data_IF_738930123159
#
_entry.id   IF_738930123159
#
_cell.length_a   1.000
_cell.length_b   1.000
_cell.length_c   1.000
_cell.angle_alpha   90.00
_cell.angle_beta   90.00
_cell.angle_gamma   90.00
#
_symmetry.space_group_name_H-M   'P 1'
#
loop_
_entity.id
_entity.type
_entity.pdbx_description
1 polymer ?
#
# COMPACT_ATOMS: atom_id res chain seq x y z
N UNK A 1 -21.93 111.01 -12.48
CA UNK A 1 -22.65 110.19 -13.34
C UNK A 1 -22.32 108.90 -13.25
N UNK A 2 -22.48 107.69 -12.65
CA UNK A 2 -23.75 107.73 -12.54
C UNK A 2 -24.23 105.77 -12.11
N UNK A 3 -24.44 105.66 -10.84
CA UNK A 3 -24.95 104.31 -10.51
C UNK A 3 -25.63 103.51 -11.07
N UNK A 4 -25.04 102.24 -11.70
CA UNK A 4 -25.74 101.33 -12.12
C UNK A 4 -25.46 100.16 -11.51
N UNK A 5 -24.59 99.53 -10.85
CA UNK A 5 -23.93 97.87 -10.98
C UNK A 5 -24.19 97.39 -9.55
N UNK A 6 -24.87 97.41 -8.59
CA UNK A 6 -25.32 96.75 -7.31
C UNK A 6 -26.43 95.99 -7.55
N UNK A 7 -27.32 95.19 -8.15
CA UNK A 7 -28.39 94.72 -8.55
C UNK A 7 -28.97 93.49 -9.14
N UNK A 8 -27.06 92.48 -9.36
CA UNK A 8 -27.73 91.39 -10.00
C UNK A 8 -26.88 89.91 -9.43
N UNK A 9 -26.29 90.46 -8.28
CA UNK A 9 -25.75 89.30 -7.21
C UNK A 9 -26.29 88.51 -6.17
N UNK A 10 -27.63 88.97 -4.97
CA UNK A 10 -27.82 88.86 -4.70
C UNK A 10 -28.77 87.12 -4.67
N UNK A 11 -29.54 87.10 -5.92
CA UNK A 11 -29.96 85.60 -5.78
C UNK A 11 -29.26 84.56 -6.03
N UNK A 12 -28.23 84.93 -6.94
CA UNK A 12 -26.92 83.35 -6.93
C UNK A 12 -26.01 83.25 -5.84
N UNK A 13 -25.92 83.91 -4.56
CA UNK A 13 -25.56 83.32 -3.80
C UNK A 13 -26.31 82.59 -2.26
N UNK A 14 -27.73 83.15 -2.44
CA UNK A 14 -28.43 82.68 -1.94
C UNK A 14 -29.07 80.98 -2.23
N UNK A 15 -28.84 80.89 -3.64
CA UNK A 15 -29.04 79.10 -4.19
C UNK A 15 -27.50 78.52 -3.86
N UNK A 16 -26.08 79.11 -3.99
CA UNK A 16 -25.48 78.40 -3.35
C UNK A 16 -25.27 78.20 -1.95
N UNK A 17 -26.19 78.63 -0.76
CA UNK A 17 -25.98 78.89 0.62
C UNK A 17 -27.00 77.72 0.08
N UNK A 18 -28.45 77.45 -0.04
CA UNK A 18 -29.24 76.16 -0.25
C UNK A 18 -28.80 75.25 -0.57
N UNK A 19 -27.75 75.17 -1.93
CA UNK A 19 -27.50 74.00 -2.26
C UNK A 19 -25.76 73.30 -1.22
N UNK A 20 -25.39 74.04 -0.48
CA UNK A 20 -24.64 73.45 0.62
C UNK A 20 -25.35 72.80 2.18
N UNK A 21 -26.51 73.41 2.23
CA UNK A 21 -27.49 72.59 3.26
C UNK A 21 -27.80 70.93 3.22
N UNK A 22 -28.17 70.25 1.85
CA UNK A 22 -28.70 69.32 1.42
C UNK A 22 -27.64 68.05 1.82
N UNK A 23 -26.17 68.50 1.89
CA UNK A 23 -25.37 67.25 2.13
C UNK A 23 -26.04 66.19 3.33
N UNK A 24 -26.80 65.61 3.59
CA UNK A 24 -27.32 64.80 4.63
C UNK A 24 -26.09 63.77 4.67
N UNK A 25 -25.19 63.78 5.57
CA UNK A 25 -24.41 62.42 5.69
C UNK A 25 -25.43 61.15 6.34
N UNK A 26 -25.15 60.62 4.97
CA UNK A 26 -25.91 59.00 5.14
C UNK A 26 -25.15 58.50 6.12
N UNK A 27 -25.15 58.70 7.33
CA UNK A 27 -24.52 57.43 8.05
C UNK A 27 -25.17 56.41 7.63
N UNK A 28 -23.78 55.17 6.81
CA UNK A 28 -24.51 54.18 6.73
C UNK A 28 -24.91 53.15 7.82
N UNK A 29 -26.31 53.04 8.53
CA UNK A 29 -26.94 52.10 9.54
C UNK A 29 -25.80 51.14 9.14
N UNK A 30 -25.22 49.86 9.66
CA UNK A 30 -24.37 49.04 9.52
C UNK A 30 -25.24 48.29 10.45
N UNK A 31 -25.52 46.79 9.97
CA UNK A 31 -26.37 45.74 10.55
C UNK A 31 -25.22 45.07 11.41
N UNK A 32 -26.04 43.98 12.04
CA UNK A 32 -25.31 42.96 12.91
C UNK A 32 -25.79 41.46 12.18
N UNK A 33 -24.70 40.95 12.56
CA UNK A 33 -24.84 39.43 12.55
C UNK A 33 -23.94 38.48 13.73
N UNK A 34 -25.22 37.47 14.15
CA UNK A 34 -25.11 36.58 15.63
C UNK A 34 -25.85 34.82 14.83
N UNK A 35 -25.13 34.20 15.87
CA UNK A 35 -25.52 33.11 15.36
C UNK A 35 -24.77 32.44 16.80
N UNK A 36 -24.91 30.58 16.43
CA UNK A 36 -24.23 29.64 17.15
C UNK A 36 -23.56 28.20 16.14
N UNK A 37 -22.81 28.36 16.17
CA UNK A 37 -21.97 27.06 16.04
C UNK A 37 -22.15 25.79 16.79
N UNK A 38 -22.30 24.50 16.20
CA UNK A 38 -22.96 23.38 17.04
C UNK A 38 -22.19 22.51 16.13
N UNK A 39 -21.85 21.29 16.68
CA UNK A 39 -21.38 20.30 16.28
C UNK A 39 -22.81 19.02 15.42
N UNK A 40 -23.17 19.30 14.01
CA UNK A 40 -24.20 18.08 13.17
C UNK A 40 -24.16 16.87 14.54
N UNK A 41 -23.94 16.22 14.96
CA UNK A 41 -24.33 15.09 15.34
C UNK A 41 -24.45 14.78 17.12
N UNK A 42 -23.73 15.83 17.32
CA UNK A 42 -24.00 15.79 18.94
C UNK A 42 -24.49 17.08 20.08
N UNK A 43 -25.12 17.78 18.78
CA UNK A 43 -25.36 19.47 19.09
C UNK A 43 -24.81 20.17 19.65
N UNK A 44 -23.50 19.84 20.16
CA UNK A 44 -22.69 20.66 21.45
C UNK A 44 -22.13 21.26 20.57
N UNK A 45 -21.91 22.83 21.53
CA UNK A 45 -21.70 24.06 20.71
C UNK A 45 -19.46 23.51 20.97
N UNK A 46 -19.80 24.63 19.69
CA UNK A 46 -18.45 24.59 18.68
C UNK A 46 -17.70 25.97 19.37
N UNK A 47 -16.97 25.87 20.12
CA UNK A 47 -15.95 27.08 20.45
C UNK A 47 -14.47 27.48 19.72
N UNK A 48 -14.11 28.45 19.66
CA UNK A 48 -13.20 28.79 18.71
C UNK A 48 -13.22 28.23 17.55
N UNK A 49 -14.16 28.57 16.61
CA UNK A 49 -14.83 28.41 15.59
C UNK A 49 -15.01 29.55 14.72
N UNK A 50 -14.09 29.72 13.76
CA UNK A 50 -13.83 30.92 13.24
C UNK A 50 -15.07 31.57 12.10
N UNK A 51 -15.34 32.39 12.27
CA UNK A 51 -16.52 32.96 11.31
C UNK A 51 -15.88 34.38 10.21
N UNK A 52 -15.90 33.93 9.03
CA UNK A 52 -16.07 34.76 8.25
C UNK A 52 -16.76 35.51 7.01
N UNK A 53 -16.86 36.38 6.74
CA UNK A 53 -17.77 37.14 5.80
C UNK A 53 -16.97 37.21 4.95
N UNK A 54 -17.10 36.48 3.90
CA UNK A 54 -16.53 36.83 2.22
C UNK A 54 -17.16 37.81 1.83
N UNK A 55 -15.76 38.60 1.03
CA UNK A 55 -15.69 39.93 0.37
C UNK A 55 -15.28 41.08 1.45
N UNK A 56 -15.39 40.85 2.97
CA UNK A 56 -14.67 41.80 3.64
C UNK A 56 -13.75 41.35 4.42
N UNK A 57 -13.38 42.29 5.49
CA UNK A 57 -12.33 41.82 6.25
C UNK A 57 -12.95 41.49 7.62
N UNK A 58 -13.92 41.32 7.72
CA UNK A 58 -14.89 40.76 9.09
C UNK A 58 -14.55 39.29 9.76
N UNK A 59 -14.18 39.17 10.44
CA UNK A 59 -13.92 37.98 10.89
C UNK A 59 -13.72 37.92 12.56
N UNK A 60 -14.89 36.86 13.10
CA UNK A 60 -15.08 37.16 14.37
C UNK A 60 -14.58 35.27 15.04
N UNK A 61 -14.34 34.98 15.95
CA UNK A 61 -14.73 33.42 16.66
C UNK A 61 -15.64 32.89 17.72
N UNK A 62 -15.82 31.82 17.76
CA UNK A 62 -17.00 31.62 18.35
C UNK A 62 -16.50 31.29 19.92
N UNK A 63 -17.26 31.37 20.81
CA UNK A 63 -16.59 31.95 22.17
C UNK A 63 -17.42 30.44 23.25
N UNK A 64 -17.04 29.82 24.33
CA UNK A 64 -17.33 28.43 25.06
C UNK A 64 -18.84 28.14 24.92
N UNK A 65 -19.81 28.95 24.58
CA UNK A 65 -21.43 28.60 24.37
C UNK A 65 -21.75 28.51 22.94
N UNK A 66 -20.46 28.26 22.26
CA UNK A 66 -20.79 28.22 20.19
C UNK A 66 -21.06 29.53 19.57
N UNK A 67 -21.06 30.85 20.68
CA UNK A 67 -22.03 32.05 19.85
C UNK A 67 -21.01 33.09 19.30
N UNK A 68 -21.22 33.54 18.30
CA UNK A 68 -20.51 34.85 17.69
C UNK A 68 -21.16 35.88 17.43
N UNK A 69 -20.98 36.70 17.26
CA UNK A 69 -21.35 38.09 16.73
C UNK A 69 -20.44 39.30 15.99
N UNK A 70 -21.06 39.80 15.00
CA UNK A 70 -20.10 40.27 13.92
C UNK A 70 -21.08 41.71 13.92
N UNK A 71 -20.26 43.02 14.27
CA UNK A 71 -20.55 44.10 14.15
C UNK A 71 -20.54 44.92 13.26
N UNK A 72 -21.26 45.61 13.04
CA UNK A 72 -20.60 47.23 11.44
C UNK A 72 -20.47 46.09 10.03
N UNK A 73 -21.54 45.49 9.68
CA UNK A 73 -21.63 44.55 8.71
C UNK A 73 -22.69 45.68 7.92
N UNK A 74 -22.30 46.19 7.03
CA UNK A 74 -23.00 46.86 5.96
C UNK A 74 -23.74 46.48 4.87
N UNK A 75 -25.43 46.68 4.82
CA UNK A 75 -26.24 46.22 4.68
C UNK A 75 -26.19 45.34 2.81
N UNK A 76 -26.47 44.23 2.74
CA UNK A 76 -26.12 43.08 1.72
C UNK A 76 -26.21 42.01 1.90
N UNK A 77 -26.06 41.12 1.00
CA UNK A 77 -25.72 39.35 0.78
C UNK A 77 -24.76 39.52 1.00
N UNK A 78 -24.57 38.24 2.02
CA UNK A 78 -23.12 37.94 2.00
C UNK A 78 -22.25 36.30 2.10
N UNK A 79 -21.91 35.85 1.47
CA UNK A 79 -21.49 34.31 1.85
C UNK A 79 -20.46 33.97 3.34
N UNK A 80 -20.83 33.69 4.48
CA UNK A 80 -20.26 33.65 5.82
C UNK A 80 -19.78 32.00 5.74
N UNK A 81 -19.13 32.33 6.19
CA UNK A 81 -17.94 30.91 6.00
C UNK A 81 -17.89 30.28 7.76
N UNK A 82 -17.60 29.27 7.82
CA UNK A 82 -17.95 28.66 9.28
C UNK A 82 -16.39 27.57 9.19
N UNK A 83 -15.13 27.84 9.81
CA UNK A 83 -13.88 27.02 9.71
C UNK A 83 -14.10 26.44 11.79
N UNK A 84 -13.10 25.60 11.86
CA UNK A 84 -13.34 24.80 12.92
C UNK A 84 -11.95 23.88 12.85
N UNK A 85 -10.79 23.17 13.43
CA UNK A 85 -9.79 22.34 13.24
C UNK A 85 -10.62 20.89 13.18
N UNK A 86 -10.74 19.84 12.46
CA UNK A 86 -11.39 18.54 12.74
C UNK A 86 -12.81 18.51 12.49
N UNK A 87 -13.25 19.68 11.77
CA UNK A 87 -14.39 19.95 11.04
C UNK A 87 -14.46 20.77 9.69
N UNK A 88 -15.51 19.97 8.82
CA UNK A 88 -15.79 20.20 7.60
C UNK A 88 -16.39 21.99 7.39
N UNK A 89 -15.49 22.57 6.48
CA UNK A 89 -16.10 24.32 6.76
C UNK A 89 -17.16 23.99 6.12
N UNK A 90 -18.01 24.98 6.27
CA UNK A 90 -20.02 25.72 5.94
C UNK A 90 -19.89 26.80 5.57
N UNK A 91 -20.40 26.92 4.06
CA UNK A 91 -20.86 28.36 3.33
C UNK A 91 -22.19 28.71 3.76
N UNK A 92 -22.49 28.99 4.33
CA UNK A 92 -24.39 29.84 4.01
C UNK A 92 -24.32 31.09 3.58
N UNK A 93 -25.49 31.74 3.23
CA UNK A 93 -25.43 33.12 2.30
C UNK A 93 -26.39 33.58 3.67
N UNK A 94 -26.60 34.88 3.52
CA UNK A 94 -27.33 35.52 4.95
C UNK A 94 -27.40 36.75 3.77
N UNK A 95 -28.77 37.67 3.95
CA UNK A 95 -28.70 38.75 4.12
C UNK A 95 -29.14 39.73 4.78
N UNK A 96 -28.41 40.60 5.01
CA UNK A 96 -28.57 41.82 6.32
C UNK A 96 -28.84 43.12 5.95
N UNK A 97 -30.26 43.46 6.31
CA UNK A 97 -30.90 44.93 5.95
C UNK A 97 -29.95 46.33 6.90
N UNK A 98 -30.79 47.40 6.94
CA UNK A 98 -30.31 48.47 7.55
C UNK A 98 -30.40 47.89 9.03
N UNK A 99 -29.61 48.70 9.72
CA UNK A 99 -30.33 48.65 11.51
C UNK A 99 -30.90 46.75 11.73
N UNK A 100 -30.12 46.29 11.00
CA UNK A 100 -31.29 44.33 11.61
C UNK A 100 -29.89 43.75 11.99
N UNK A 101 -30.37 42.62 13.00
CA UNK A 101 -29.73 41.17 13.38
C UNK A 101 -29.74 40.40 12.47
N UNK A 102 -29.34 40.42 11.95
CA UNK A 102 -29.20 38.62 10.74
C UNK A 102 -29.09 37.54 11.88
N UNK A 103 -29.80 36.62 12.27
CA UNK A 103 -29.07 35.51 12.83
C UNK A 103 -28.88 34.25 11.81
N UNK A 104 -27.57 33.45 12.07
CA UNK A 104 -27.63 32.39 11.08
C UNK A 104 -26.51 31.44 11.71
N UNK A 105 -27.22 30.48 11.72
CA UNK A 105 -26.75 28.99 12.93
C UNK A 105 -25.69 28.28 11.97
N UNK A 106 -24.82 27.70 12.38
CA UNK A 106 -23.86 26.62 11.84
C UNK A 106 -23.77 25.37 12.47
N UNK A 107 -24.37 24.09 11.99
CA UNK A 107 -23.80 22.68 12.36
C UNK A 107 -23.00 22.39 11.31
N UNK A 108 -22.07 22.31 11.68
CA UNK A 108 -20.46 21.35 11.36
C UNK A 108 -20.64 20.23 11.46
N UNK A 109 -20.02 19.41 10.28
CA UNK A 109 -19.81 18.00 10.53
C UNK A 109 -18.28 17.81 10.76
N UNK A 110 -18.38 16.75 11.77
CA UNK A 110 -16.70 16.63 12.59
C UNK A 110 -16.38 15.79 10.90
N UNK A 111 -14.70 15.75 10.80
CA UNK A 111 -14.37 15.58 9.32
C UNK A 111 -13.20 15.28 10.04
N UNK A 112 -12.07 13.70 9.73
CA UNK A 112 -10.91 13.61 10.64
C UNK A 112 -10.10 14.63 9.71
N UNK A 113 -9.71 14.94 10.58
CA UNK A 113 -8.04 15.87 10.15
C UNK A 113 -7.38 14.71 9.25
N UNK A 114 -7.39 15.05 8.25
CA UNK A 114 -6.26 14.64 6.97
C UNK A 114 -4.88 14.93 7.22
N UNK A 115 -4.21 14.33 7.87
CA UNK A 115 -2.94 14.34 8.13
C UNK A 115 -2.41 14.22 7.00
N UNK A 116 -1.95 15.22 5.96
CA UNK A 116 -1.20 14.71 5.04
C UNK A 116 0.07 13.83 4.78
N UNK A 117 -0.30 13.12 3.84
CA UNK A 117 0.55 11.66 4.05
C UNK A 117 1.82 12.26 4.16
N UNK A 118 2.61 11.54 5.16
CA UNK A 118 4.40 12.27 5.04
C UNK A 118 4.91 10.60 4.38
N UNK A 119 5.60 10.83 3.29
CA UNK A 119 6.31 9.92 2.65
C UNK A 119 8.35 10.41 3.60
N UNK A 120 8.80 9.58 4.15
CA UNK A 120 10.12 9.22 4.40
C UNK A 120 10.90 9.62 2.88
N UNK A 121 11.62 10.24 2.74
CA UNK A 121 12.56 10.28 1.83
C UNK A 121 14.00 10.05 1.96
N UNK A 122 15.43 9.59 1.58
CA UNK A 122 15.95 9.73 1.35
C UNK A 122 16.75 10.90 1.99
N UNK A 123 16.13 12.36 2.54
CA UNK A 123 16.60 13.26 2.63
C UNK A 123 15.78 13.57 4.10
N UNK A 124 14.82 12.35 4.28
CA UNK A 124 14.10 12.41 5.39
C UNK A 124 12.25 12.70 4.96
N UNK A 125 11.74 13.26 6.52
CA UNK A 125 10.04 13.49 5.99
C UNK A 125 9.59 14.46 5.35
N UNK A 126 9.46 14.19 4.50
CA UNK A 126 8.61 15.39 3.11
C UNK A 126 6.94 14.83 3.30
N UNK A 127 6.06 16.05 2.79
CA UNK A 127 5.00 15.89 2.63
C UNK A 127 5.15 15.41 0.72
N UNK A 128 4.03 14.25 0.55
CA UNK A 128 3.88 13.40 -0.43
C UNK A 128 3.29 14.33 -1.85
N UNK A 129 2.98 15.63 -1.26
CA UNK A 129 2.48 17.09 -2.14
C UNK A 129 3.95 17.36 -2.82
N UNK A 130 4.55 17.06 -1.70
CA UNK A 130 6.16 18.28 -2.47
C UNK A 130 7.43 17.17 -2.64
N UNK A 131 6.96 15.93 -2.83
CA UNK A 131 7.67 15.08 -3.51
C UNK A 131 7.44 15.30 -4.85
N UNK A 132 8.36 15.82 -5.52
CA UNK A 132 8.26 15.20 -7.01
C UNK A 132 7.98 14.16 -7.73
N UNK A 133 8.58 13.13 -7.35
CA UNK A 133 8.69 12.05 -7.35
C UNK A 133 7.33 10.76 -7.12
N UNK A 134 6.92 9.76 -8.07
CA UNK A 134 5.95 9.05 -8.42
C UNK A 134 6.05 8.39 -6.87
N UNK A 135 5.87 8.40 -5.76
CA UNK A 135 5.46 7.17 -4.59
C UNK A 135 4.26 6.78 -4.49
N UNK A 136 4.23 5.24 -4.57
CA UNK A 136 2.84 4.58 -3.58
C UNK A 136 3.28 3.92 -2.68
N UNK A 137 2.56 4.74 -1.38
CA UNK A 137 2.39 4.13 -0.11
C UNK A 137 1.31 3.22 0.33
N UNK A 138 1.74 1.64 0.64
CA UNK A 138 0.62 0.70 1.15
C UNK A 138 0.67 0.57 2.49
N UNK A 139 -0.10 0.94 3.38
CA UNK A 139 -0.38 0.46 4.54
C UNK A 139 -0.73 -1.18 4.94
N UNK A 140 0.48 -1.80 5.46
CA UNK A 140 0.09 -3.04 5.92
C UNK A 140 -1.50 -3.32 6.69
N UNK A 141 -0.93 -2.15 7.55
CA UNK A 141 -2.41 -2.85 8.33
C UNK A 141 -3.97 -2.16 7.96
N UNK A 142 -3.95 -1.77 6.98
CA UNK A 142 -5.37 -1.97 6.16
C UNK A 142 -5.31 -3.43 5.46
N UNK A 143 -4.48 -3.75 4.61
CA UNK A 143 -4.36 -4.59 3.94
C UNK A 143 -4.39 -6.10 4.21
N UNK A 144 -3.90 -5.89 5.79
CA UNK A 144 -4.10 -7.43 6.56
C UNK A 144 -5.14 -7.64 6.70
N UNK A 145 -6.31 -6.44 7.68
CA UNK A 145 -7.26 -6.65 8.01
C UNK A 145 -8.74 -7.18 7.25
N UNK A 146 -8.15 -7.35 5.60
CA UNK A 146 -9.44 -7.14 4.73
C UNK A 146 -9.20 -8.72 4.31
N UNK A 147 -7.42 -9.29 4.31
CA UNK A 147 -7.19 -10.40 3.68
C UNK A 147 -6.06 -10.94 4.34
N UNK A 148 -5.98 -12.74 4.52
CA UNK A 148 -4.74 -12.96 5.06
C UNK A 148 -3.41 -13.03 4.07
N UNK A 149 -2.25 -12.49 4.35
CA UNK A 149 -0.79 -11.77 3.53
C UNK A 149 -0.39 -13.45 3.90
N UNK A 150 -0.11 -13.93 2.65
CA UNK A 150 0.47 -15.16 2.80
C UNK A 150 2.44 -14.73 2.50
N UNK A 151 2.43 -14.03 1.17
CA UNK A 151 3.61 -13.70 0.54
C UNK A 151 3.97 -12.58 0.91
N UNK A 152 5.13 -11.51 1.11
CA UNK A 152 5.27 -10.00 1.17
C UNK A 152 4.89 -9.69 -0.62
N UNK A 153 5.23 -10.13 -0.87
CA UNK A 153 4.89 -10.28 -2.50
C UNK A 153 3.30 -9.78 -2.96
N UNK A 154 2.24 -10.66 -2.11
CA UNK A 154 0.90 -10.43 -1.95
C UNK A 154 0.40 -8.85 -1.49
N UNK A 155 0.98 -8.13 -0.66
CA UNK A 155 0.94 -6.70 -0.18
C UNK A 155 1.09 -5.96 -1.47
N UNK A 156 2.07 -6.29 -2.31
CA UNK A 156 2.41 -5.23 -3.09
C UNK A 156 1.60 -5.41 -4.56
N UNK A 157 0.74 -6.98 -4.84
CA UNK A 157 0.46 -6.70 -6.35
C UNK A 157 -0.99 -6.40 -5.83
N UNK A 158 -1.58 -5.77 -7.28
CA UNK A 158 -2.62 -5.08 -7.56
C UNK A 158 -2.93 -3.73 -6.59
N UNK A 159 -2.04 -3.06 -5.62
CA UNK A 159 -2.41 -1.98 -5.13
C UNK A 159 -1.14 -0.53 -5.41
N UNK A 160 -0.24 -0.94 -6.37
CA UNK A 160 0.68 -0.19 -6.73
C UNK A 160 0.23 0.06 -8.42
N UNK A 161 0.16 1.16 -8.86
CA UNK A 161 -0.21 1.50 -10.21
C UNK A 161 1.50 1.41 -11.06
N UNK A 162 1.51 0.90 -11.93
CA UNK A 162 2.55 0.71 -12.84
C UNK A 162 3.73 -0.71 -11.63
N UNK A 163 3.13 -1.33 -11.12
CA UNK A 163 3.92 -2.45 -10.46
C UNK A 163 3.47 -3.69 -10.96
N UNK A 164 4.33 -4.53 -11.37
CA UNK A 164 4.11 -5.43 -11.77
C UNK A 164 4.54 -6.71 -10.59
N UNK A 165 3.81 -7.94 -10.37
CA UNK A 165 4.41 -8.82 -9.42
C UNK A 165 4.27 -10.19 -10.48
N UNK A 166 5.82 -10.84 -10.47
CA UNK A 166 5.87 -11.74 -11.18
C UNK A 166 5.78 -13.02 -10.59
N UNK A 167 4.82 -13.93 -10.31
CA UNK A 167 5.66 -14.60 -9.35
C UNK A 167 5.73 -16.18 -10.11
N UNK A 168 6.76 -17.30 -10.08
CA UNK A 168 8.12 -17.25 -11.01
C UNK A 168 7.16 -18.82 -10.99
N UNK A 169 6.66 -19.74 -10.24
CA UNK A 169 6.13 -21.00 -9.71
C UNK A 169 5.29 -21.01 -9.12
N UNK A 170 4.17 -21.78 -8.71
CA UNK A 170 3.42 -22.27 -7.47
C UNK A 170 4.25 -23.31 -6.51
N UNK A 171 5.40 -23.70 -6.70
CA UNK A 171 6.35 -24.21 -5.60
C UNK A 171 6.19 -23.63 -4.12
N UNK A 172 6.23 -23.79 -3.47
CA UNK A 172 6.80 -23.44 -1.93
C UNK A 172 8.48 -22.83 -1.85
N UNK A 173 8.19 -21.37 -1.37
CA UNK A 173 9.51 -20.90 -1.79
C UNK A 173 9.87 -20.39 -2.47
N UNK A 174 9.66 -20.38 -3.59
CA UNK A 174 9.71 -19.72 -5.04
C UNK A 174 9.59 -18.54 -5.21
N UNK A 175 10.71 -17.80 -5.85
CA UNK A 175 11.15 -16.45 -5.67
C UNK A 175 9.93 -15.37 -6.73
N UNK A 176 9.70 -14.14 -5.75
CA UNK A 176 8.68 -13.30 -6.59
C UNK A 176 9.66 -12.43 -6.87
N UNK A 177 9.36 -12.11 -8.91
CA UNK A 177 9.77 -10.37 -9.24
C UNK A 177 9.12 -9.74 -9.15
N UNK A 178 9.69 -8.36 -8.69
CA UNK A 178 8.73 -7.06 -9.12
C UNK A 178 9.12 -6.36 -10.13
N UNK A 179 8.57 -5.87 -10.99
CA UNK A 179 8.54 -4.56 -12.12
C UNK A 179 8.17 -3.60 -11.79
N UNK A 180 8.83 -2.73 -11.97
CA UNK A 180 8.36 -0.83 -12.09
C UNK A 180 8.22 -0.50 -13.34
N UNK A 181 7.08 -0.12 -13.90
CA UNK A 181 7.13 0.24 -15.34
C UNK A 181 7.67 -0.39 -16.49
N UNK A 182 7.85 -1.73 -16.49
CA UNK A 182 8.08 -2.67 -17.21
C UNK A 182 9.78 -2.86 -17.25
N UNK A 183 10.09 -3.52 -18.35
CA UNK A 183 12.01 -3.74 -18.28
C UNK A 183 12.47 -2.94 -19.00
N UNK A 184 13.50 -2.45 -18.66
CA UNK A 184 14.39 -1.20 -18.39
C UNK A 184 15.76 -1.69 -19.70
N UNK A 185 16.07 -2.63 -19.06
CA UNK A 185 17.31 -3.37 -19.76
C UNK A 185 17.15 -4.83 -20.17
N UNK A 186 18.03 -4.94 -21.39
CA UNK A 186 17.61 -6.60 -21.78
C UNK A 186 18.82 -7.60 -21.15
N UNK A 187 20.14 -6.77 -20.55
CA UNK A 187 21.28 -7.59 -20.53
C UNK A 187 21.43 -7.37 -18.97
N UNK A 188 21.01 -6.32 -18.04
CA UNK A 188 20.61 -5.73 -16.51
C UNK A 188 19.75 -6.47 -16.17
N UNK A 189 19.89 -6.57 -14.62
CA UNK A 189 18.48 -7.11 -13.74
C UNK A 189 17.53 -5.86 -13.91
N UNK A 190 16.41 -5.93 -14.24
CA UNK A 190 14.99 -5.23 -14.13
C UNK A 190 14.28 -5.30 -12.69
N UNK A 191 14.86 -5.72 -11.67
CA UNK A 191 14.27 -5.45 -10.33
C UNK A 191 14.58 -4.26 -9.55
N UNK A 192 13.82 -3.79 -8.98
CA UNK A 192 14.15 -2.62 -7.95
C UNK A 192 14.95 -3.24 -6.62
N UNK A 193 15.54 -1.95 -6.26
CA UNK A 193 16.23 -2.08 -4.95
C UNK A 193 15.29 -1.92 -4.14
N UNK A 194 15.81 -2.63 -2.51
CA UNK A 194 15.35 -3.00 -1.47
C UNK A 194 15.43 -2.57 -0.54
N UNK A 195 14.81 -1.91 0.78
CA UNK A 195 15.45 -1.17 1.59
C UNK A 195 14.70 -1.60 2.28
N UNK A 196 14.96 -2.23 3.70
CA UNK A 196 14.09 -2.18 5.57
C UNK A 196 14.80 -1.50 6.34
N UNK A 197 13.94 -0.58 6.66
CA UNK A 197 14.23 0.21 7.69
C UNK A 197 15.41 0.84 7.47
N UNK A 198 15.61 1.36 6.46
CA UNK A 198 17.21 1.89 5.68
C UNK A 198 18.45 1.30 5.69
N UNK A 199 18.16 0.03 5.97
CA UNK A 199 19.21 -0.42 5.21
C UNK A 199 19.09 -1.86 3.96
N UNK A 200 20.04 -1.19 2.85
CA UNK A 200 19.72 -2.10 1.86
C UNK A 200 20.37 -3.28 1.80
N UNK A 201 18.52 -3.99 1.00
CA UNK A 201 18.75 -5.77 1.07
C UNK A 201 19.29 -5.95 -0.54
N UNK A 202 19.96 -7.22 -0.17
CA UNK A 202 20.54 -8.11 -1.87
C UNK A 202 18.59 -8.34 -2.18
N UNK A 203 18.66 -7.59 -3.87
CA UNK A 203 17.82 -8.01 -4.55
C UNK A 203 17.41 -8.96 -5.22
N UNK A 204 18.64 -9.65 -5.77
CA UNK A 204 18.42 -10.87 -6.88
C UNK A 204 18.70 -11.92 -5.97
N UNK A 205 17.48 -12.44 -6.78
CA UNK A 205 17.21 -13.87 -6.88
C UNK A 205 18.62 -14.67 -6.71
N UNK A 206 18.93 -15.22 -5.62
CA UNK A 206 20.56 -15.81 -5.91
C UNK A 206 19.82 -17.18 -6.76
N UNK A 207 20.78 -17.19 -8.19
CA UNK A 207 20.85 -18.75 -8.35
C UNK A 207 21.12 -19.20 -7.54
N UNK A 208 20.43 -20.57 -7.29
CA UNK A 208 20.72 -21.47 -6.51
C UNK A 208 21.98 -22.28 -7.53
N UNK A 209 23.37 -22.14 -6.96
CA UNK A 209 24.05 -23.12 -7.35
C UNK A 209 23.77 -24.74 -7.56
N UNK A 210 23.14 -25.22 -7.54
CA UNK A 210 22.38 -26.46 -7.62
C UNK A 210 21.59 -26.48 -8.99
N UNK A 211 22.53 -27.11 -9.75
CA UNK A 211 22.75 -27.00 -11.16
C UNK A 211 21.94 -28.50 -11.32
N UNK A 212 20.67 -28.75 -11.08
CA UNK A 212 19.61 -29.78 -10.94
C UNK A 212 19.26 -29.86 -12.77
N UNK A 213 20.29 -30.33 -13.28
CA UNK A 213 19.92 -31.15 -14.64
C UNK A 213 20.24 -29.91 -15.67
N UNK A 214 21.82 -29.47 -15.71
CA UNK A 214 22.04 -28.76 -17.02
C UNK A 214 21.61 -27.47 -17.36
N UNK A 215 20.73 -27.03 -15.75
CA UNK A 215 20.35 -25.28 -16.21
C UNK A 215 21.70 -24.32 -15.38
N UNK A 216 22.80 -23.87 -16.11
CA UNK A 216 23.78 -23.24 -15.55
C UNK A 216 23.56 -21.47 -14.72
N UNK A 217 24.32 -22.01 -13.57
CA UNK A 217 24.40 -20.41 -13.07
C UNK A 217 23.61 -19.17 -14.17
N UNK A 218 22.57 -18.46 -14.25
CA UNK A 218 21.99 -17.54 -14.68
C UNK A 218 21.17 -18.02 -15.74
N UNK A 219 20.51 -18.91 -15.64
CA UNK A 219 19.33 -19.37 -16.60
C UNK A 219 18.07 -18.85 -15.89
N UNK A 220 17.37 -17.24 -16.80
CA UNK A 220 16.43 -16.92 -16.15
C UNK A 220 14.83 -17.75 -15.75
N UNK A 221 15.07 -18.61 -16.16
CA UNK A 221 14.08 -19.48 -15.86
C UNK A 221 14.20 -20.60 -14.50
N UNK A 222 15.61 -20.17 -13.70
CA UNK A 222 15.76 -20.85 -12.49
C UNK A 222 15.24 -19.73 -11.24
N UNK A 223 14.07 -19.77 -11.02
CA UNK A 223 13.84 -18.77 -9.98
C UNK A 223 14.54 -19.41 -8.79
N UNK A 224 15.80 -19.08 -8.09
CA UNK A 224 16.30 -18.79 -6.37
C UNK A 224 15.04 -18.42 -5.68
N UNK A 225 15.22 -18.71 -4.39
CA UNK A 225 14.35 -18.07 -3.74
C UNK A 225 14.70 -17.16 -3.17
N UNK A 226 13.59 -15.90 -3.22
CA UNK A 226 14.12 -14.31 -3.12
C UNK A 226 14.09 -14.18 -1.72
N UNK A 227 14.93 -13.24 -1.57
CA UNK A 227 15.27 -12.84 0.22
C UNK A 227 13.51 -11.81 0.50
N UNK A 228 13.22 -11.35 -0.41
CA UNK A 228 11.79 -10.87 0.05
C UNK A 228 11.03 -11.27 0.42
N UNK A 229 10.65 -12.56 0.24
CA UNK A 229 9.78 -13.85 0.73
C UNK A 229 10.62 -14.00 2.07
N UNK A 230 11.97 -14.25 2.33
CA UNK A 230 12.19 -14.44 4.03
C UNK A 230 11.71 -12.88 5.31
N UNK A 231 10.93 -11.91 4.72
CA UNK A 231 10.30 -10.84 5.45
C UNK A 231 9.18 -11.88 5.93
N UNK A 232 8.68 -11.59 7.48
CA UNK A 232 7.07 -12.05 7.56
C UNK A 232 6.71 -10.98 7.31
N UNK A 233 5.36 -10.47 6.59
CA UNK A 233 4.71 -9.47 6.61
C UNK A 233 4.15 -9.16 7.61
N UNK A 234 3.62 -10.26 8.68
CA UNK A 234 3.12 -9.24 9.92
C UNK A 234 4.06 -8.20 10.96
N UNK A 235 5.08 -8.13 10.04
CA UNK A 235 6.18 -7.25 10.74
C UNK A 235 6.25 -6.15 10.46
N UNK A 236 5.58 -5.65 9.00
CA UNK A 236 5.62 -4.58 8.30
C UNK A 236 4.52 -3.46 8.46
N UNK A 237 5.03 -2.26 9.01
CA UNK A 237 4.26 -1.45 9.67
C UNK A 237 3.72 -0.74 7.70
N UNK A 238 4.70 -0.56 6.71
CA UNK A 238 4.34 0.59 5.51
C UNK A 238 5.26 0.15 4.39
N UNK A 239 4.69 0.06 2.99
CA UNK A 239 5.31 -0.22 1.85
C UNK A 239 5.47 1.49 1.24
N UNK A 240 6.56 1.65 0.88
CA UNK A 240 6.49 2.70 0.09
C UNK A 240 7.71 2.29 -1.67
N UNK A 241 6.94 2.72 -2.52
CA UNK A 241 7.24 2.27 -3.78
C UNK A 241 7.64 3.79 -4.72
N UNK A 242 9.38 3.67 -4.90
CA UNK A 242 9.79 4.53 -5.89
C UNK A 242 9.77 4.34 -7.34
N UNK A 243 8.88 4.96 -7.54
CA UNK A 243 8.90 4.53 -9.08
C UNK A 243 9.96 5.53 -9.84
N UNK A 244 10.42 4.54 -10.72
CA UNK A 244 11.49 4.95 -12.27
C UNK A 244 12.57 5.54 -11.86
N UNK A 245 13.42 6.47 -12.51
CA UNK A 245 14.61 7.37 -13.38
C UNK A 245 14.73 8.09 -12.00
N UNK A 246 13.80 8.14 -11.20
CA UNK A 246 13.79 9.60 -10.14
C UNK A 246 13.71 8.83 -9.07
N UNK A 247 14.08 7.97 -8.57
CA UNK A 247 14.45 6.68 -7.68
C UNK A 247 16.24 7.21 -7.85
N UNK A 248 17.11 6.95 -8.76
CA UNK A 248 18.03 6.97 -8.79
C UNK A 248 18.91 8.42 -8.65
N UNK A 249 18.20 9.87 -8.65
CA UNK A 249 18.45 10.95 -8.08
C UNK A 249 19.02 10.79 -6.33
N UNK A 250 17.93 10.06 -5.92
CA UNK A 250 17.63 9.83 -3.91
C UNK A 250 18.74 8.58 -4.23
N UNK A 251 18.67 7.53 -4.77
CA UNK A 251 19.20 5.90 -4.40
C UNK A 251 20.88 5.61 -5.18
N UNK A 252 21.18 6.45 -6.03
CA UNK A 252 21.92 6.18 -6.71
C UNK A 252 21.58 5.65 -8.22
N UNK A 253 22.84 5.19 -8.85
CA UNK A 253 22.14 5.02 -10.61
C UNK A 253 21.55 3.86 -10.40
N UNK A 254 21.82 2.65 -9.69
CA UNK A 254 21.70 0.83 -9.41
C UNK A 254 19.80 1.03 -8.85
N UNK A 255 19.79 2.36 -8.43
CA UNK A 255 17.96 2.65 -8.31
C UNK A 255 17.20 2.86 -9.69
N UNK A 256 17.68 3.06 -10.40
CA UNK A 256 16.98 3.45 -12.37
C UNK A 256 15.34 2.49 -12.08
N UNK A 257 15.42 1.03 -11.89
CA UNK A 257 14.31 0.40 -11.94
C UNK A 257 13.31 0.98 -10.84
N UNK A 258 13.45 1.66 -10.12
CA UNK A 258 12.92 2.16 -8.85
C UNK A 258 13.69 1.43 -7.31
N UNK A 259 12.73 1.96 -6.24
CA UNK A 259 13.31 1.34 -4.96
C UNK A 259 11.59 1.27 -4.47
N UNK A 260 11.89 0.12 -3.92
CA UNK A 260 11.11 -0.60 -2.78
C UNK A 260 11.55 -0.27 -0.97
N UNK A 261 10.82 0.36 -0.61
CA UNK A 261 11.42 0.65 0.98
C UNK A 261 9.89 0.01 2.09
N UNK A 262 10.63 -0.87 2.73
CA UNK A 262 9.98 -1.59 3.73
C UNK A 262 10.36 -0.97 5.24
N UNK A 263 9.59 -0.44 6.06
CA UNK A 263 9.20 -0.03 6.78
C UNK A 263 8.48 -0.81 8.47
N UNK A 264 9.41 -1.66 9.13
CA UNK A 264 8.60 -2.56 9.86
C UNK A 264 8.12 -1.44 11.39
N UNK A 265 7.74 -2.67 11.61
CA UNK A 265 6.53 -2.01 13.19
C UNK A 265 7.53 -2.10 14.16
N UNK A 266 7.63 -0.82 15.00
CA UNK A 266 7.86 -0.06 16.12
C UNK A 266 6.90 -0.16 17.01
N UNK A 267 8.13 0.39 17.98
CA UNK A 267 6.66 -0.08 19.82
C UNK A 267 6.18 1.30 19.65
N UNK A 268 5.40 1.94 20.25
CA UNK A 268 4.49 2.93 20.46
C UNK A 268 4.51 3.28 22.15
N UNK A 269 4.05 4.35 22.95
CA UNK A 269 4.12 4.61 24.11
C UNK A 269 2.36 4.42 24.55
N UNK A 270 2.81 3.43 25.86
CA UNK A 270 1.39 2.49 26.18
C UNK A 270 1.64 1.58 26.87
N UNK A 271 0.86 1.09 27.00
CA UNK A 271 1.04 -0.55 27.77
C UNK A 271 0.87 -1.49 26.75
N UNK A 272 1.76 -2.67 27.53
CA UNK A 272 1.97 -3.47 26.25
C UNK A 272 0.69 -3.80 25.38
N UNK A 273 0.83 -4.65 24.40
CA UNK A 273 -0.13 -4.83 24.09
C UNK A 273 0.43 -6.27 23.10
N UNK A 274 -0.36 -7.38 23.10
CA UNK A 274 0.30 -8.54 22.47
C UNK A 274 -1.09 -8.60 21.55
N UNK A 275 -0.43 -9.72 20.40
CA UNK A 275 -0.96 -9.84 19.25
C UNK A 275 -0.80 -11.20 19.02
N UNK A 276 -1.59 -12.34 18.70
CA UNK A 276 -1.22 -13.83 18.40
C UNK A 276 -2.35 -13.88 17.21
N UNK A 277 -1.95 -14.67 15.93
CA UNK A 277 -1.91 -14.80 15.28
C UNK A 277 -1.83 -16.65 14.67
N UNK A 278 -2.88 -17.51 13.81
CA UNK A 278 -2.81 -18.72 13.93
C UNK A 278 -3.02 -18.52 12.53
N UNK A 279 -2.49 -19.56 11.20
CA UNK A 279 -3.06 -19.44 10.04
C UNK A 279 -2.73 -21.28 9.45
N UNK A 280 -3.81 -22.06 8.89
CA UNK A 280 -3.23 -22.95 8.35
C UNK A 280 -4.46 -23.01 7.10
N UNK A 281 -3.88 -23.60 6.24
CA UNK A 281 -4.68 -23.44 4.77
C UNK A 281 -3.69 -24.76 4.01
N UNK A 282 -4.84 -25.68 2.90
CA UNK A 282 -4.39 -26.43 1.91
C UNK A 282 -3.58 -25.95 0.79
N UNK A 283 -2.89 -26.28 -0.05
CA UNK A 283 -2.40 -25.65 -0.79
C UNK A 283 -2.26 -26.72 -2.13
N UNK A 284 -3.23 -26.47 -3.02
CA UNK A 284 -3.62 -27.73 -4.31
C UNK A 284 -3.63 -27.05 -5.52
N UNK A 285 -3.13 -28.05 -6.39
CA UNK A 285 -3.41 -27.94 -8.17
C UNK A 285 -5.04 -28.19 -8.36
N UNK A 286 -5.48 -27.66 -8.95
CA UNK A 286 -6.94 -27.33 -9.61
C UNK A 286 -6.80 -27.34 -10.82
N UNK A 287 -5.59 -27.51 -11.52
CA UNK A 287 -5.73 -27.50 -13.50
C UNK A 287 -6.28 -29.20 -13.64
N UNK A 288 -6.27 -28.79 -14.53
CA UNK A 288 -6.82 -30.03 -16.08
C UNK A 288 -5.69 -30.49 -16.63
N UNK A 289 -5.28 -31.32 -16.65
CA UNK A 289 -3.97 -32.09 -17.62
C UNK A 289 -5.11 -32.57 -18.81
N UNK A 290 -4.19 -32.35 -20.11
CA UNK A 290 -4.53 -32.89 -21.32
C UNK A 290 -4.40 -34.16 -21.39
N UNK A 291 -4.67 -35.30 -22.05
CA UNK A 291 -4.01 -36.87 -22.03
C UNK A 291 -3.07 -36.71 -22.97
N UNK A 292 -2.21 -37.29 -23.16
CA UNK A 292 -1.26 -37.29 -23.76
C UNK A 292 -2.00 -39.14 -24.99
N UNK A 293 -1.63 -38.85 -26.19
CA UNK A 293 -2.15 -39.99 -27.10
C UNK A 293 -0.43 -40.10 -28.22
N UNK A 294 -0.25 -41.59 -27.83
CA UNK A 294 0.34 -41.91 -28.45
C UNK A 294 0.02 -43.22 -28.96
N UNK A 295 0.38 -43.65 -30.48
CA UNK A 295 0.33 -44.78 -31.57
C UNK A 295 1.25 -46.17 -31.04
N UNK A 296 1.07 -47.57 -30.90
CA UNK A 296 1.36 -48.44 -30.66
C UNK A 296 0.97 -49.71 -31.51
N UNK A 297 2.31 -50.51 -31.60
CA UNK A 297 1.98 -51.51 -32.72
C UNK A 297 1.69 -52.63 -31.91
N UNK A 298 0.75 -53.05 -31.76
CA UNK A 298 0.29 -54.55 -30.71
C UNK A 298 0.81 -56.19 -31.28
N UNK A 299 1.07 -55.84 -32.78
CA UNK A 299 1.18 -56.90 -33.77
C UNK A 299 3.35 -57.43 -33.70
N UNK A 300 3.64 -56.49 -33.16
CA UNK A 300 4.92 -56.24 -33.47
C UNK A 300 5.93 -57.27 -32.34
N UNK A 301 6.43 -58.06 -32.48
CA UNK A 301 6.94 -58.75 -31.35
C UNK A 301 8.18 -58.97 -30.99
N UNK A 302 9.54 -57.33 -31.77
CA UNK A 302 11.02 -57.57 -31.83
C UNK A 302 11.60 -57.13 -30.70
N UNK A 303 10.76 -56.37 -29.63
CA UNK A 303 10.95 -56.03 -28.34
C UNK A 303 11.46 -54.75 -28.83
N UNK A 304 11.96 -53.83 -30.16
CA UNK A 304 12.37 -52.55 -30.39
C UNK A 304 11.67 -51.56 -29.80
N UNK A 305 12.27 -50.54 -30.19
CA UNK A 305 11.71 -49.05 -29.00
C UNK A 305 10.49 -48.97 -30.03
N UNK A 306 9.94 -48.84 -31.21
CA UNK A 306 8.74 -48.93 -32.04
C UNK A 306 7.99 -49.68 -31.78
N UNK A 307 8.25 -50.75 -31.27
CA UNK A 307 7.18 -51.74 -30.68
C UNK A 307 5.86 -51.15 -29.65
N UNK A 308 6.70 -50.14 -29.12
CA UNK A 308 6.27 -49.33 -27.60
C UNK A 308 5.76 -47.92 -28.14
N UNK A 309 6.46 -47.40 -29.40
CA UNK A 309 6.13 -45.82 -29.52
C UNK A 309 5.99 -46.01 -30.97
N UNK A 310 4.79 -46.20 -31.79
CA UNK A 310 4.89 -46.28 -33.13
C UNK A 310 4.61 -44.46 -33.61
N UNK A 311 5.59 -44.37 -33.71
CA UNK A 311 6.14 -42.94 -33.91
C UNK A 311 4.99 -42.44 -35.56
N UNK A 312 4.97 -41.54 -36.21
CA UNK A 312 4.71 -40.94 -37.18
C UNK A 312 5.83 -41.19 -38.64
N UNK A 313 6.92 -41.07 -38.07
CA UNK A 313 7.99 -41.39 -38.80
C UNK A 313 8.21 -43.11 -38.99
N UNK A 314 8.41 -43.76 -37.92
CA UNK A 314 8.64 -45.30 -38.11
C UNK A 314 7.23 -46.25 -38.45
N UNK A 315 6.05 -45.55 -39.11
CA UNK A 315 5.09 -45.92 -39.74
C UNK A 315 5.62 -45.46 -41.19
N UNK A 316 6.17 -44.05 -41.97
CA UNK A 316 6.52 -44.09 -42.83
C UNK A 316 7.73 -44.52 -43.14
N UNK A 317 8.89 -45.39 -42.37
CA UNK A 317 10.18 -45.81 -42.63
C UNK A 317 9.50 -47.45 -42.72
N UNK A 318 8.04 -47.91 -42.79
CA UNK A 318 7.64 -49.23 -42.29
C UNK A 318 8.22 -50.10 -41.31
N UNK A 319 8.74 -49.32 -39.91
CA UNK A 319 9.28 -49.97 -39.12
C UNK A 319 7.66 -50.38 -38.04
N UNK A 320 6.89 -49.79 -37.90
CA UNK A 320 5.65 -50.40 -37.13
C UNK A 320 4.30 -49.75 -38.10
N UNK A 321 3.40 -50.40 -37.78
CA UNK A 321 2.14 -50.49 -38.07
C UNK A 321 1.52 -49.97 -36.86
N UNK A 322 0.32 -48.91 -36.41
CA UNK A 322 -0.13 -48.46 -35.39
C UNK A 322 -1.36 -49.36 -35.50
N UNK A 323 -1.69 -50.17 -34.66
CA UNK A 323 -2.71 -51.16 -34.19
C UNK A 323 -3.73 -50.74 -32.87
N UNK A 324 -3.09 -49.36 -32.28
CA UNK A 324 -3.86 -48.84 -31.44
C UNK A 324 -3.27 -47.88 -30.46
N UNK A 325 -4.08 -46.60 -30.33
CA UNK A 325 -4.03 -45.88 -29.44
C UNK A 325 -4.15 -45.57 -27.67
N UNK A 326 -2.80 -45.63 -27.37
CA UNK A 326 -2.79 -45.56 -25.81
C UNK A 326 -3.07 -44.15 -25.69
N UNK A 327 -3.58 -44.13 -24.74
CA UNK A 327 -4.34 -42.82 -23.95
C UNK A 327 -3.30 -42.61 -22.00
N UNK A 328 -3.19 -41.38 -22.26
CA UNK A 328 -2.07 -41.56 -20.39
C UNK A 328 -1.67 -40.12 -20.65
N UNK A 329 -2.16 -40.14 -18.72
CA UNK A 329 -1.72 -38.92 -17.98
C UNK A 329 -1.05 -38.60 -17.19
N UNK A 330 0.08 -38.50 -17.18
CA UNK A 330 1.17 -39.12 -15.29
C UNK A 330 0.52 -38.23 -14.92
N UNK A 331 0.10 -36.85 -15.17
CA UNK A 331 -0.66 -35.75 -13.89
C UNK A 331 -1.87 -36.34 -13.54
N UNK A 332 -2.72 -37.06 -14.18
CA UNK A 332 -3.98 -37.48 -13.87
C UNK A 332 -4.47 -38.67 -13.22
N UNK A 333 -2.70 -39.88 -13.31
CA UNK A 333 -2.74 -41.37 -13.00
C UNK A 333 -2.50 -40.89 -11.54
N UNK A 334 -3.32 -41.69 -10.58
CA UNK A 334 -2.89 -41.34 -9.59
C UNK A 334 -1.70 -42.08 -9.01
N UNK A 335 -1.52 -43.69 -9.37
CA UNK A 335 -0.01 -44.04 -9.18
C UNK A 335 1.26 -43.15 -9.82
N UNK A 336 1.09 -41.99 -10.86
CA UNK A 336 2.14 -41.45 -11.08
C UNK A 336 1.71 -40.01 -10.96
N UNK A 337 1.22 -39.63 -10.40
CA UNK A 337 0.73 -37.94 -10.35
C UNK A 337 1.75 -37.76 -9.15
N UNK A 338 2.62 -36.56 -9.41
CA UNK A 338 3.55 -36.54 -8.37
C UNK A 338 2.80 -35.21 -7.43
N UNK A 339 1.41 -34.50 -8.10
CA UNK A 339 1.04 -33.01 -7.21
C UNK A 339 0.22 -33.65 -6.23
N UNK A 340 -0.35 -33.47 -5.25
CA UNK A 340 -0.89 -33.70 -3.99
C UNK A 340 -1.22 -32.34 -3.20
N UNK A 341 -2.53 -32.47 -2.33
CA UNK A 341 -2.68 -31.05 -2.00
C UNK A 341 -1.10 -31.46 -0.64
N UNK A 342 -1.00 -30.06 -0.57
CA UNK A 342 0.39 -29.49 0.68
C UNK A 342 -1.23 -29.22 1.69
N UNK A 343 0.30 -29.18 2.79
CA UNK A 343 -0.35 -28.74 4.08
C UNK A 343 0.41 -26.81 4.44
N UNK A 344 -0.06 -25.72 4.82
CA UNK A 344 0.41 -24.60 5.27
C UNK A 344 0.06 -24.22 6.67
N UNK A 345 0.83 -24.28 7.51
CA UNK A 345 0.75 -23.45 8.87
C UNK A 345 1.80 -22.63 9.14
N UNK A 346 1.20 -21.32 9.66
CA UNK A 346 1.77 -20.21 10.07
C UNK A 346 1.64 -19.65 11.70
N UNK A 347 1.83 -19.78 12.67
CA UNK A 347 2.27 -19.24 13.92
C UNK A 347 3.09 -17.86 14.20
N UNK A 348 2.09 -17.25 14.93
CA UNK A 348 3.60 -16.08 15.34
C UNK A 348 2.71 -15.50 16.68
N UNK A 349 3.47 -14.80 17.59
CA UNK A 349 3.26 -13.84 18.32
C UNK A 349 3.77 -12.49 18.47
N UNK A 350 3.38 -11.13 18.49
CA UNK A 350 4.20 -10.23 18.82
C UNK A 350 3.61 -9.43 20.06
N UNK A 351 4.51 -8.11 20.29
CA UNK A 351 4.41 -7.64 21.59
C UNK A 351 4.90 -6.65 21.32
N UNK A 352 4.04 -4.90 21.54
CA UNK A 352 4.64 -3.30 21.58
C UNK A 352 4.21 -3.08 22.87
N UNK A 353 4.85 -2.19 23.27
CA UNK A 353 4.51 -0.99 24.41
C UNK A 353 5.76 -0.48 24.36
N UNK A 354 5.41 0.58 25.63
CA UNK A 354 6.56 1.38 25.91
C UNK A 354 6.51 2.66 26.93
N UNK A 355 7.02 3.16 26.85
CA UNK A 355 6.26 4.70 27.63
C UNK A 355 7.43 6.27 26.51
N UNK A 356 7.34 7.12 27.30
CA UNK A 356 8.17 8.31 26.71
C UNK A 356 9.64 8.48 26.58
N UNK A 357 10.38 7.43 27.39
CA UNK A 357 11.64 7.18 27.52
C UNK A 357 12.24 6.17 25.94
N UNK A 358 11.14 4.80 26.22
CA UNK A 358 11.42 3.44 25.76
C UNK A 358 10.59 3.16 25.09
N UNK A 359 10.53 2.03 23.34
CA UNK A 359 9.57 1.74 23.41
C UNK A 359 10.07 0.48 22.51
N UNK A 360 9.60 -0.21 22.64
CA UNK A 360 9.69 -2.13 22.18
C UNK A 360 8.65 -2.27 21.03
N UNK A 361 9.36 -2.82 20.23
CA UNK A 361 8.15 -4.30 19.32
C UNK A 361 9.11 -5.05 19.44
N UNK A 362 8.80 -6.32 19.92
CA UNK A 362 9.27 -7.83 19.69
C UNK A 362 8.30 -8.70 18.76
N UNK A 363 8.36 -9.40 17.65
CA UNK A 363 7.88 -10.54 17.00
C UNK A 363 8.38 -11.73 16.98
N UNK A 364 8.07 -12.97 17.07
CA UNK A 364 8.57 -14.45 17.19
C UNK A 364 7.45 -14.80 15.92
N UNK A 365 8.02 -15.43 14.58
CA UNK A 365 7.02 -16.38 13.53
C UNK A 365 7.57 -17.63 13.77
N UNK A 366 6.76 -18.79 13.02
CA UNK A 366 7.13 -19.86 12.48
C UNK A 366 6.39 -20.27 11.64
N UNK A 367 6.82 -20.73 10.59
CA UNK A 367 5.96 -21.03 9.65
C UNK A 367 6.46 -22.85 8.86
N UNK A 368 5.45 -23.41 8.37
CA UNK A 368 5.84 -24.38 7.87
C UNK A 368 5.14 -24.70 6.76
N UNK A 369 5.09 -25.12 5.60
CA UNK A 369 4.59 -25.25 4.50
C UNK A 369 5.17 -26.31 3.62
N UNK A 370 4.18 -27.46 3.61
CA UNK A 370 4.35 -28.63 2.77
C UNK A 370 4.10 -28.36 1.35
N UNK A 371 4.78 -28.29 0.12
CA UNK A 371 4.05 -28.00 -1.49
C UNK A 371 3.51 -29.04 -1.80
N UNK A 372 3.15 -28.88 -3.29
CA UNK A 372 2.22 -29.57 -3.89
C UNK A 372 3.14 -30.87 -4.56
N UNK A 373 4.33 -30.89 -4.76
CA UNK A 373 5.16 -31.54 -5.35
C UNK A 373 5.33 -32.82 -4.17
N UNK A 374 5.65 -33.92 -4.68
CA UNK A 374 5.60 -35.24 -4.05
C UNK A 374 5.84 -36.40 -5.08
N UNK A 375 7.02 -37.31 -4.19
CA UNK A 375 7.53 -38.74 -5.27
C UNK A 375 6.09 -39.23 -5.14
N UNK A 376 6.09 -38.97 -6.88
CA UNK A 376 4.83 -40.67 -7.02
C UNK A 376 4.73 -41.76 -6.24
N UNK A 377 3.74 -42.68 -6.68
CA UNK A 377 3.49 -43.48 -6.16
C UNK A 377 4.90 -44.96 -6.47
N UNK A 378 4.63 -45.09 -7.59
CA UNK A 378 5.49 -45.48 -8.34
C UNK A 378 6.83 -45.74 -8.23
N UNK A 379 7.33 -44.35 -8.20
CA UNK A 379 8.76 -43.89 -7.88
C UNK A 379 9.15 -44.22 -6.18
N UNK A 380 8.32 -43.87 -5.85
CA UNK A 380 8.58 -44.30 -3.87
C UNK A 380 8.74 -46.02 -4.07
N UNK A 381 7.78 -46.25 -4.37
CA UNK A 381 7.73 -47.99 -4.08
C UNK A 381 8.99 -48.39 -5.12
N UNK A 382 9.54 -47.97 -6.29
CA UNK A 382 11.03 -48.43 -7.02
C UNK A 382 12.08 -48.32 -6.03
N UNK A 383 12.22 -46.86 -5.59
CA UNK A 383 13.31 -46.61 -4.64
C UNK A 383 13.15 -47.69 -3.54
N UNK A 384 11.97 -48.01 -3.00
CA UNK A 384 11.80 -48.44 -1.83
C UNK A 384 12.16 -49.65 -1.82
N UNK A 385 12.06 -49.96 -3.03
CA UNK A 385 12.23 -51.82 -3.09
C UNK A 385 14.07 -51.26 -3.83
N UNK A 386 14.26 -50.92 -4.19
CA UNK A 386 16.31 -51.03 -4.57
C UNK A 386 16.70 -50.52 -3.22
N UNK A 387 16.42 -49.42 -2.23
CA UNK A 387 17.29 -49.34 -1.12
C UNK A 387 16.72 -49.70 -0.26
N UNK A 388 15.35 -50.39 0.10
CA UNK A 388 14.82 -50.06 1.78
C UNK A 388 14.04 -48.86 1.89
N UNK A 389 14.66 -47.79 2.11
CA UNK A 389 13.56 -46.87 3.03
C UNK A 389 13.93 -45.42 1.85
N UNK A 390 12.63 -44.55 2.02
CA UNK A 390 13.41 -43.27 1.11
C UNK A 390 12.67 -42.66 2.32
N UNK A 391 13.63 -41.57 2.57
CA UNK A 391 14.24 -40.28 3.17
C UNK A 391 12.72 -39.34 2.59
N UNK A 392 12.51 -38.65 3.86
CA UNK A 392 11.28 -37.29 3.46
C UNK A 392 11.44 -36.64 2.97
N UNK A 393 12.27 -35.91 3.01
CA UNK A 393 12.96 -34.64 1.96
C UNK A 393 12.95 -35.06 0.62
N UNK A 394 13.16 -36.78 -0.06
CA UNK A 394 13.12 -37.10 -0.98
C UNK A 394 11.52 -37.44 -1.49
N UNK A 395 11.00 -37.87 -0.94
CA UNK A 395 9.29 -38.35 -0.20
C UNK A 395 8.46 -36.53 -0.82
N UNK A 396 9.23 -35.69 -0.39
CA UNK A 396 8.59 -34.12 -0.42
C UNK A 396 9.91 -33.25 -0.51
N UNK A 397 10.12 -33.13 -1.64
CA UNK A 397 11.04 -31.88 -2.07
C UNK A 397 10.96 -30.70 -1.94
N UNK A 398 9.81 -30.00 -1.50
CA UNK A 398 8.92 -29.37 -1.76
C UNK A 398 9.04 -28.50 -0.38
N UNK A 399 8.88 -28.54 0.44
CA UNK A 399 8.96 -28.07 2.04
C UNK A 399 9.62 -27.07 2.40
N UNK A 400 9.31 -25.65 3.32
CA UNK A 400 9.76 -24.80 3.72
C UNK A 400 9.16 -25.22 5.47
N UNK A 401 10.24 -24.64 5.89
CA UNK A 401 10.37 -24.35 7.53
C UNK A 401 11.25 -23.38 7.59
N UNK A 402 10.39 -21.98 8.59
CA UNK A 402 10.64 -20.87 8.83
C UNK A 402 10.22 -20.44 9.78
N UNK A 403 11.35 -19.70 10.64
CA UNK A 403 11.78 -18.83 12.23
C UNK A 403 12.27 -17.68 11.39
N UNK A 404 11.02 -16.64 11.94
CA UNK A 404 11.70 -15.67 12.45
C UNK A 404 11.49 -14.90 13.79
N UNK A 405 12.37 -14.10 14.29
CA UNK A 405 12.55 -13.16 15.08
C UNK A 405 12.74 -11.67 14.90
N UNK A 406 12.01 -10.57 15.18
CA UNK A 406 12.46 -9.51 15.09
C UNK A 406 12.02 -8.65 16.10
N UNK A 407 13.07 -7.91 16.71
CA UNK A 407 13.55 -7.06 18.03
C UNK A 407 13.68 -5.46 17.30
N UNK A 408 12.53 -4.71 17.51
CA UNK A 408 12.94 -3.25 17.10
C UNK A 408 12.44 -2.55 19.01
N UNK A 409 13.79 -1.58 19.42
CA UNK A 409 14.10 -0.74 20.44
C UNK A 409 14.19 0.71 19.75
N UNK A 410 13.08 1.47 20.12
CA UNK A 410 13.55 2.60 20.64
C UNK A 410 13.51 3.57 22.13
N UNK A 411 14.62 4.46 22.33
CA UNK A 411 14.90 5.17 22.98
C UNK A 411 15.30 6.96 23.04
N UNK A 412 14.45 7.33 23.84
CA UNK A 412 14.86 9.00 23.93
C UNK A 412 16.02 9.34 24.88
N UNK A 413 17.07 9.36 24.25
CA UNK A 413 18.03 9.49 25.32
C UNK A 413 18.35 10.92 26.16
N UNK A 414 17.70 11.72 25.19
CA UNK A 414 17.96 13.37 25.38
C UNK A 414 16.46 13.78 24.61
N UNK A 415 16.36 15.47 24.76
CA UNK A 415 15.53 16.45 23.92
C UNK A 415 15.84 16.50 22.59
N UNK A 416 17.25 15.93 22.52
CA UNK A 416 17.77 16.13 20.80
C UNK A 416 18.59 14.75 20.34
N UNK A 417 18.39 13.62 21.10
CA UNK A 417 19.04 12.53 20.37
C UNK A 417 18.20 11.35 20.99
N UNK A 418 17.61 10.79 19.53
CA UNK A 418 17.49 9.72 20.48
C UNK A 418 18.31 8.37 19.66
N UNK A 419 17.96 7.10 19.61
CA UNK A 419 18.47 5.97 19.67
C UNK A 419 17.90 5.16 19.60
N UNK A 420 17.83 4.12 18.48
CA UNK A 420 16.80 2.91 17.81
C UNK A 420 17.83 1.70 17.00
N UNK A 421 17.03 1.00 17.85
CA UNK A 421 18.42 -0.75 17.19
C UNK A 421 17.21 -1.49 17.12
N UNK A 422 17.33 -2.12 15.58
CA UNK A 422 16.40 -3.35 15.05
C UNK A 422 17.38 -4.39 14.44
N UNK A 423 17.15 -5.38 15.43
CA UNK A 423 17.59 -6.59 15.21
C UNK A 423 16.46 -7.62 14.35
N UNK A 424 16.68 -8.27 13.18
CA UNK A 424 16.22 -9.55 12.53
C UNK A 424 17.12 -10.33 12.80
N UNK A 425 16.33 -11.69 12.68
CA UNK A 425 16.94 -12.91 12.73
C UNK A 425 15.96 -13.85 11.88
N UNK A 426 16.03 -14.33 10.83
CA UNK A 426 15.51 -15.18 9.64
C UNK A 426 16.60 -16.37 9.86
N UNK A 427 15.85 -17.47 9.93
CA UNK A 427 16.12 -19.15 9.58
C UNK A 427 15.23 -19.97 8.16
N UNK A 428 15.05 -20.15 7.65
CA UNK A 428 14.43 -20.59 6.80
C UNK A 428 15.33 -22.55 5.96
#
# INVERSE_FOLDING_TARGET
>A
MTLAIVRRGLPLAAAAILLMTGAVTAWAQNGRLTGTVTDKATNAPLENARIMVSGTSLIETTNNEGKYSIRSIAPGTYQVRALRIGYSPLVQTVTIGQDETGALDFALTAAPVQLDEIVTTATGQQRKLEVANAVSTIDVASVAAEQPITQMADLISGRAAGVQVLKSAGTTGSGTRIRIRGSNSISLSNEPLYYIDGIRMESSSSSSTLDIGGFGAGDPRTNGPSRLNDLNPDDIESIEIVKGPAAATLYGIQASNGVVRITTKKGNPGRPKWNFFAEAGGVSDNNTYPLNFFGRDTTAATGADYDYFCLLQYQLDGLCTQTAVLKYSPLETASTRPLKTGLRQQYGASVSGGNEFATYFISAGYENEDGVFRLSQIEEDSVRGAVGTVPDNQIRPNTLERWSLRTNLGANVSRNSDLSASIGYISS
#
